data_IF_957543729258
#
_entry.id   IF_957543729258
#
_cell.length_a   1.000
_cell.length_b   1.000
_cell.length_c   1.000
_cell.angle_alpha   90.00
_cell.angle_beta   90.00
_cell.angle_gamma   90.00
#
_symmetry.space_group_name_H-M   'P 1'
#
loop_
_entity.id
_entity.type
_entity.pdbx_description
1 polymer ?
#
# COMPACT_ATOMS: atom_id res chain seq x y z
N UNK A 1 -39.05 -41.11 -15.28
CA UNK A 1 -38.09 -40.71 -15.98
C UNK A 1 -37.06 -40.30 -14.39
N UNK A 2 -35.89 -40.50 -14.59
CA UNK A 2 -34.88 -40.04 -13.75
C UNK A 2 -34.63 -38.81 -12.89
N UNK A 3 -34.08 -38.73 -12.01
CA UNK A 3 -33.75 -37.52 -12.24
C UNK A 3 -33.29 -36.47 -12.85
N UNK A 4 -33.07 -35.11 -12.92
CA UNK A 4 -32.00 -34.34 -13.68
C UNK A 4 -30.79 -34.07 -13.16
N UNK A 5 -29.79 -34.24 -13.65
CA UNK A 5 -28.50 -34.14 -13.10
C UNK A 5 -28.58 -33.05 -11.77
N UNK A 6 -28.94 -31.76 -12.20
CA UNK A 6 -29.01 -30.49 -11.57
C UNK A 6 -29.95 -30.79 -10.56
N UNK A 7 -30.75 -32.38 -9.80
CA UNK A 7 -31.24 -32.02 -8.67
C UNK A 7 -30.77 -33.75 -7.88
N UNK A 8 -29.76 -33.77 -8.41
CA UNK A 8 -29.33 -35.12 -7.79
C UNK A 8 -28.81 -35.03 -6.38
N UNK A 9 -28.98 -34.15 -5.70
CA UNK A 9 -28.42 -33.81 -4.29
C UNK A 9 -30.43 -34.02 -3.27
N UNK A 10 -31.21 -33.48 -4.07
CA UNK A 10 -32.83 -33.45 -3.51
C UNK A 10 -33.17 -34.87 -2.91
N UNK A 11 -32.10 -35.78 -3.22
CA UNK A 11 -31.96 -36.98 -2.14
C UNK A 11 -31.87 -37.53 -0.83
N UNK A 12 -31.50 -36.44 -0.28
CA UNK A 12 -31.19 -36.57 1.26
C UNK A 12 -31.70 -35.38 1.46
N UNK A 13 -32.88 -34.36 1.08
CA UNK A 13 -33.90 -33.59 2.17
C UNK A 13 -34.63 -34.46 2.83
N UNK A 14 -34.67 -35.95 3.13
CA UNK A 14 -35.62 -36.81 4.06
C UNK A 14 -34.60 -37.96 4.58
N UNK A 15 -33.64 -37.47 4.21
CA UNK A 15 -32.27 -38.46 5.05
C UNK A 15 -31.34 -37.92 5.98
N UNK A 16 -31.72 -37.48 7.28
CA UNK A 16 -30.93 -37.21 8.12
C UNK A 16 -29.61 -37.62 8.69
N UNK A 17 -29.58 -38.46 8.43
CA UNK A 17 -28.38 -39.44 8.79
C UNK A 17 -27.57 -39.31 7.76
N UNK A 18 -28.32 -39.30 6.19
CA UNK A 18 -27.10 -38.96 4.90
C UNK A 18 -26.64 -37.34 4.89
N UNK A 19 -27.86 -36.46 5.12
CA UNK A 19 -27.70 -35.19 5.14
C UNK A 19 -26.67 -34.91 6.38
N UNK A 20 -26.40 -35.45 7.26
CA UNK A 20 -25.56 -35.15 8.17
C UNK A 20 -23.95 -35.82 7.68
N UNK A 21 -23.55 -36.51 7.50
CA UNK A 21 -22.78 -37.05 6.42
C UNK A 21 -22.33 -36.31 4.87
N UNK A 22 -22.95 -35.70 4.39
CA UNK A 22 -22.86 -34.85 3.08
C UNK A 22 -22.31 -32.98 3.91
N UNK A 23 -22.69 -32.89 5.43
CA UNK A 23 -22.38 -31.74 6.21
C UNK A 23 -20.65 -32.05 6.35
N UNK A 24 -20.77 -33.40 7.29
CA UNK A 24 -19.64 -33.53 7.63
C UNK A 24 -18.12 -33.58 6.25
N UNK A 25 -19.04 -34.64 5.26
CA UNK A 25 -18.11 -34.17 4.29
C UNK A 25 -17.69 -32.53 3.69
N UNK A 26 -18.52 -31.89 3.67
CA UNK A 26 -18.70 -30.75 2.85
C UNK A 26 -17.17 -30.05 3.75
N UNK A 27 -17.44 -29.81 5.71
CA UNK A 27 -16.55 -29.56 5.97
C UNK A 27 -15.15 -29.76 6.33
N UNK A 28 -15.26 -31.19 5.96
CA UNK A 28 -13.51 -31.79 5.92
C UNK A 28 -13.20 -31.39 4.49
N UNK A 29 -13.71 -31.21 3.71
CA UNK A 29 -13.38 -30.46 2.18
C UNK A 29 -12.49 -29.39 2.62
N UNK A 30 -13.47 -28.09 3.43
CA UNK A 30 -13.22 -26.73 3.73
C UNK A 30 -12.15 -27.08 4.51
N UNK A 31 -11.89 -27.60 5.74
CA UNK A 31 -10.76 -27.63 6.46
C UNK A 31 -9.46 -27.89 5.67
N UNK A 32 -9.61 -29.25 4.90
CA UNK A 32 -8.08 -29.79 4.09
C UNK A 32 -7.62 -28.31 3.00
N UNK A 33 -8.84 -28.03 2.59
CA UNK A 33 -8.40 -26.70 1.51
C UNK A 33 -7.78 -25.93 2.45
N UNK A 34 -8.21 -25.32 3.55
CA UNK A 34 -7.65 -24.06 4.47
C UNK A 34 -5.70 -24.36 5.29
N UNK A 35 -5.99 -26.06 5.52
CA UNK A 35 -4.60 -26.47 5.83
C UNK A 35 -3.77 -26.47 4.41
N UNK A 36 -4.29 -27.02 3.20
CA UNK A 36 -3.76 -26.99 2.30
C UNK A 36 -3.12 -25.58 1.46
N UNK A 37 -3.70 -24.69 1.71
CA UNK A 37 -3.44 -23.07 1.64
C UNK A 37 -2.66 -22.63 2.48
N UNK A 38 -2.98 -23.31 3.73
CA UNK A 38 -2.10 -22.22 4.70
C UNK A 38 -0.80 -23.23 4.61
N UNK A 39 -0.53 -24.18 4.54
CA UNK A 39 0.82 -25.09 3.96
C UNK A 39 1.61 -24.45 2.41
N UNK A 40 0.63 -24.16 1.57
CA UNK A 40 1.64 -23.60 0.29
C UNK A 40 1.74 -22.13 0.51
N UNK A 41 1.35 -21.34 1.15
CA UNK A 41 1.47 -19.92 1.34
C UNK A 41 2.71 -19.60 2.59
N UNK A 42 3.22 -20.91 3.43
CA UNK A 42 3.94 -20.86 4.15
C UNK A 42 5.33 -21.84 3.55
N UNK A 43 4.94 -22.51 2.78
CA UNK A 43 6.41 -23.11 1.68
C UNK A 43 6.62 -21.69 0.74
N UNK A 44 6.14 -20.88 0.07
CA UNK A 44 6.44 -19.87 -0.65
C UNK A 44 6.82 -18.21 -0.01
N UNK A 45 6.40 -18.49 1.47
CA UNK A 45 6.12 -16.61 1.94
C UNK A 45 7.79 -16.68 2.30
N UNK A 46 8.07 -15.31 1.86
CA UNK A 46 9.81 -14.80 2.75
C UNK A 46 9.32 -13.66 3.47
N UNK A 47 9.61 -14.12 5.18
CA UNK A 47 10.09 -13.43 6.75
C UNK A 47 10.62 -12.56 6.40
N UNK A 48 11.65 -12.42 5.74
CA UNK A 48 12.85 -11.62 5.86
C UNK A 48 12.81 -9.91 5.58
N UNK A 49 12.20 -9.22 5.19
CA UNK A 49 11.82 -8.12 5.16
C UNK A 49 10.36 -7.77 5.16
N UNK A 50 9.90 -7.55 6.97
CA UNK A 50 8.41 -7.12 7.02
C UNK A 50 8.33 -5.69 6.69
N UNK A 51 9.09 -4.94 6.12
CA UNK A 51 9.31 -3.49 5.98
C UNK A 51 8.46 -2.90 4.70
N UNK A 52 9.71 -3.68 4.22
CA UNK A 52 9.32 -3.20 2.23
C UNK A 52 8.90 -4.49 1.28
N UNK A 53 9.06 -6.13 2.15
CA UNK A 53 8.04 -6.97 1.44
C UNK A 53 7.09 -8.05 2.05
N UNK A 54 6.44 -6.69 3.48
CA UNK A 54 5.34 -7.86 4.40
C UNK A 54 3.90 -8.76 3.17
N UNK A 55 3.64 -9.24 4.42
CA UNK A 55 2.40 -10.60 3.52
C UNK A 55 2.00 -9.90 2.20
N UNK A 56 1.49 -8.86 2.48
CA UNK A 56 -0.09 -8.53 1.48
C UNK A 56 0.91 -8.35 0.03
N UNK A 57 2.23 -8.00 0.03
CA UNK A 57 2.93 -7.66 -0.99
C UNK A 57 3.14 -8.93 -1.87
N UNK A 58 3.77 -10.59 -1.14
CA UNK A 58 3.66 -11.48 -1.77
C UNK A 58 2.28 -12.15 -2.23
N UNK A 59 0.84 -11.63 -2.07
CA UNK A 59 0.09 -12.68 -1.99
C UNK A 59 -0.26 -13.76 -1.90
N UNK A 60 0.00 -13.41 -0.01
CA UNK A 60 -0.24 -14.19 0.89
C UNK A 60 -1.45 -13.91 1.81
N UNK A 61 -2.84 -14.69 1.95
CA UNK A 61 -3.93 -14.00 2.38
C UNK A 61 -4.37 -14.91 3.74
N UNK A 62 -4.33 -16.23 3.23
CA UNK A 62 -4.64 -17.56 4.56
C UNK A 62 -3.83 -17.38 5.81
N UNK A 63 -2.75 -17.18 5.76
CA UNK A 63 -1.97 -16.75 6.85
C UNK A 63 -1.87 -15.41 7.66
N UNK A 64 -2.38 -14.17 7.17
CA UNK A 64 -2.94 -13.12 7.63
C UNK A 64 -4.01 -13.32 8.39
N UNK A 65 -4.96 -14.23 8.57
CA UNK A 65 -6.28 -14.34 9.04
C UNK A 65 -5.87 -15.64 9.92
N UNK A 66 -4.97 -16.38 9.97
CA UNK A 66 -4.40 -17.10 11.14
C UNK A 66 -4.18 -16.40 12.28
N UNK A 67 -3.13 -15.52 11.96
CA UNK A 67 -2.61 -14.26 12.85
C UNK A 67 -3.51 -13.57 13.58
N UNK A 68 -4.47 -13.15 13.47
CA UNK A 68 -5.85 -12.23 13.95
C UNK A 68 -6.17 -13.07 15.02
N UNK A 69 -6.57 -14.31 14.59
CA UNK A 69 -7.74 -14.90 15.30
C UNK A 69 -7.70 -15.98 16.44
N UNK A 70 -6.47 -15.28 17.30
CA UNK A 70 -6.25 -16.30 18.41
C UNK A 70 -6.36 -15.28 19.94
N UNK A 71 -7.21 -15.25 20.22
CA UNK A 71 -8.25 -14.50 21.14
C UNK A 71 -7.73 -14.84 22.62
N UNK A 72 -6.80 -13.86 23.01
CA UNK A 72 -6.73 -13.18 24.18
C UNK A 72 -7.32 -13.29 25.78
N UNK A 73 -7.57 -14.48 26.17
CA UNK A 73 -8.29 -15.08 27.87
C UNK A 73 -7.51 -16.04 27.78
N UNK A 74 -7.51 -17.40 26.93
CA UNK A 74 -6.50 -17.97 26.60
C UNK A 74 -5.70 -18.16 25.88
N UNK A 75 -5.84 -17.02 25.03
CA UNK A 75 -5.04 -17.40 23.74
C UNK A 75 -3.95 -15.84 23.95
N UNK A 76 -3.27 -15.98 22.59
CA UNK A 76 -2.27 -14.77 22.57
C UNK A 76 -2.65 -13.19 22.38
N UNK A 77 -3.76 -13.15 21.48
CA UNK A 77 -4.53 -11.58 20.94
C UNK A 77 -5.07 -11.47 19.81
N UNK A 78 -5.62 -10.55 19.44
CA UNK A 78 -5.90 -10.18 18.08
C UNK A 78 -4.99 -9.28 17.50
N UNK A 79 -4.51 -8.99 16.44
CA UNK A 79 -4.13 -8.25 15.80
C UNK A 79 -4.43 -6.37 15.96
N UNK A 80 -3.34 -5.50 16.99
CA UNK A 80 -3.26 -4.21 16.58
C UNK A 80 -2.32 -3.57 16.46
N UNK A 81 -2.92 -2.28 15.40
CA UNK A 81 -1.83 -1.39 15.51
C UNK A 81 -1.93 -0.21 15.62
N UNK A 82 -1.52 0.72 15.57
CA UNK A 82 -1.22 2.34 15.24
C UNK A 82 -2.57 2.76 14.26
N UNK A 83 -2.53 4.06 13.91
CA UNK A 83 -3.53 4.51 12.84
C UNK A 83 -2.58 4.47 11.81
N UNK A 84 -1.20 4.47 12.07
CA UNK A 84 -0.08 4.43 10.37
C UNK A 84 -0.06 2.90 9.93
N UNK A 85 -0.33 1.72 11.02
CA UNK A 85 0.52 0.72 10.58
C UNK A 85 1.98 0.21 10.63
N UNK A 86 3.15 1.04 11.40
CA UNK A 86 4.12 1.30 11.72
C UNK A 86 4.52 0.40 12.58
N UNK A 87 3.69 -0.05 14.12
CA UNK A 87 3.97 -1.11 15.06
C UNK A 87 2.60 -2.40 15.44
N UNK A 88 2.14 -2.93 14.49
CA UNK A 88 0.92 -3.98 14.46
C UNK A 88 1.86 -5.25 15.28
N UNK A 89 1.13 -5.59 16.07
CA UNK A 89 1.57 -6.55 17.11
C UNK A 89 -0.08 -7.54 17.51
N UNK A 90 0.06 -8.75 17.71
CA UNK A 90 -0.90 -9.43 18.42
C UNK A 90 -0.88 -8.87 20.12
N UNK A 91 -2.13 -8.09 20.83
CA UNK A 91 -2.15 -7.71 21.71
C UNK A 91 -3.37 -8.45 22.33
N UNK A 92 -3.83 -8.62 23.53
CA UNK A 92 -4.91 -8.71 24.44
C UNK A 92 -5.86 -7.17 24.41
N UNK A 93 -7.50 -7.39 23.94
CA UNK A 93 -8.09 -6.16 23.80
C UNK A 93 -9.46 -6.14 24.90
N UNK A 94 -9.09 -5.23 25.42
CA UNK A 94 -10.56 -5.00 26.97
C UNK A 94 -11.73 -4.91 25.64
N UNK A 95 -12.76 -5.45 26.25
CA UNK A 95 -14.22 -5.21 25.41
C UNK A 95 -14.93 -4.09 25.70
N UNK A 96 -15.15 -3.15 24.27
CA UNK A 96 -16.12 -1.46 24.58
C UNK A 96 -17.35 -1.87 24.68
N UNK A 97 -18.11 -1.53 25.55
CA UNK A 97 -19.10 -1.55 25.90
C UNK A 97 -20.67 -0.38 25.58
N UNK A 98 -19.62 0.76 25.54
CA UNK A 98 -20.61 1.78 25.04
C UNK A 98 -20.73 2.02 23.55
N UNK A 99 -21.02 3.51 22.89
CA UNK A 99 -21.34 3.81 21.78
C UNK A 99 -19.88 3.46 20.93
N UNK A 100 -18.88 3.34 21.17
CA UNK A 100 -17.14 3.71 20.80
C UNK A 100 -17.14 2.04 20.48
N UNK A 101 -18.43 1.04 20.97
CA UNK A 101 -17.79 -0.39 20.51
C UNK A 101 -18.87 -0.58 18.91
N UNK A 102 -19.46 0.65 18.61
CA UNK A 102 -19.77 0.57 17.10
C UNK A 102 -19.22 1.42 16.33
N UNK A 103 -17.81 1.37 16.82
CA UNK A 103 -16.81 2.29 15.65
C UNK A 103 -15.99 1.09 14.97
N UNK A 104 -16.05 0.81 13.53
CA UNK A 104 -15.32 0.17 13.19
C UNK A 104 -13.74 0.11 13.17
N UNK A 105 -13.48 0.75 14.01
CA UNK A 105 -11.69 1.30 14.10
C UNK A 105 -11.19 0.87 16.00
N UNK A 106 -12.34 0.81 16.83
CA UNK A 106 -12.23 0.47 18.16
C UNK A 106 -11.94 -0.89 18.11
N UNK A 107 -10.85 -1.97 18.66
CA UNK A 107 -11.35 -3.15 18.51
C UNK A 107 -11.80 -3.95 19.33
N UNK A 108 -12.16 -3.14 20.66
CA UNK A 108 -13.16 -3.36 21.91
C UNK A 108 -14.49 -3.62 21.27
N UNK A 109 -15.05 -3.15 20.50
CA UNK A 109 -16.25 -3.60 19.54
C UNK A 109 -16.41 -5.13 18.73
N UNK A 110 -15.43 -5.64 18.28
CA UNK A 110 -15.23 -7.14 17.76
C UNK A 110 -15.84 -8.21 18.65
N UNK A 111 -15.27 -8.11 19.49
CA UNK A 111 -16.21 -8.91 20.44
C UNK A 111 -17.54 -9.32 21.02
N UNK A 112 -18.11 -7.58 20.89
CA UNK A 112 -19.57 -7.64 20.86
C UNK A 112 -20.33 -7.87 19.18
N UNK A 113 -19.42 -8.23 18.27
CA UNK A 113 -20.41 -7.93 16.96
C UNK A 113 -19.94 -8.95 15.93
N UNK A 114 -19.87 -10.18 16.35
CA UNK A 114 -20.16 -11.53 16.18
C UNK A 114 -21.15 -12.23 14.82
N UNK A 115 -22.12 -11.76 14.67
CA UNK A 115 -23.76 -11.87 14.07
C UNK A 115 -23.82 -11.12 13.04
N UNK A 116 -23.12 -11.13 11.73
CA UNK A 116 -23.42 -10.33 10.15
C UNK A 116 -23.07 -11.02 9.20
N UNK A 117 -23.52 -10.94 7.85
CA UNK A 117 -22.90 -11.92 6.68
C UNK A 117 -22.32 -11.34 5.97
N UNK A 118 -21.31 -11.76 5.28
CA UNK A 118 -20.68 -11.44 3.55
C UNK A 118 -20.59 -10.19 3.00
N UNK A 119 -21.66 -9.79 2.80
CA UNK A 119 -21.94 -8.23 2.48
C UNK A 119 -20.93 -6.86 3.31
N UNK A 120 -20.97 -7.56 4.91
CA UNK A 120 -20.20 -6.88 5.87
C UNK A 120 -18.85 -7.27 5.58
N UNK A 121 -18.38 -8.11 5.48
CA UNK A 121 -16.97 -8.57 5.09
C UNK A 121 -16.59 -7.72 4.26
N UNK A 122 -16.96 -8.17 3.06
CA UNK A 122 -16.44 -7.32 1.69
C UNK A 122 -16.34 -5.76 2.08
N UNK A 123 -17.65 -5.38 2.57
CA UNK A 123 -17.37 -3.75 3.11
C UNK A 123 -16.00 -3.37 4.01
N UNK A 124 -16.11 -3.80 5.17
CA UNK A 124 -14.93 -3.68 6.04
C UNK A 124 -13.25 -4.01 5.32
N UNK A 125 -13.26 -5.40 4.43
CA UNK A 125 -12.02 -5.37 4.19
C UNK A 125 -11.70 -4.08 2.80
N UNK A 126 -13.08 -3.58 2.06
CA UNK A 126 -12.70 -2.20 1.63
C UNK A 126 -12.59 -0.92 1.41
N UNK A 127 -13.00 -0.79 3.06
CA UNK A 127 -13.27 0.60 3.65
C UNK A 127 -12.07 0.80 4.52
N UNK A 128 -11.59 -0.12 5.07
CA UNK A 128 -10.77 -0.89 6.42
C UNK A 128 -11.78 -1.02 7.51
N UNK A 129 -11.04 -1.44 8.89
CA UNK A 129 -11.51 -1.56 9.98
C UNK A 129 -10.59 -2.04 10.63
N UNK A 130 -11.06 -2.24 12.51
CA UNK A 130 -10.13 -2.58 13.13
C UNK A 130 -9.95 -4.31 12.72
N UNK A 131 -10.69 -4.92 12.08
CA UNK A 131 -10.54 -6.66 11.62
C UNK A 131 -9.35 -6.46 10.30
N UNK A 132 -9.62 -5.52 9.56
CA UNK A 132 -8.97 -5.98 8.22
C UNK A 132 -7.38 -4.89 8.52
N UNK A 133 -6.60 -5.15 9.06
CA UNK A 133 -5.56 -4.23 9.68
C UNK A 133 -4.77 -4.13 8.05
N UNK A 134 -3.96 -2.83 7.79
CA UNK A 134 -3.36 -2.29 6.82
C UNK A 134 -1.85 -3.21 6.75
N UNK A 135 -1.27 -4.11 8.52
CA UNK A 135 -0.22 -4.62 8.12
C UNK A 135 -0.21 -5.81 7.63
N UNK A 136 -1.50 -6.12 7.62
CA UNK A 136 -1.84 -7.84 6.98
C UNK A 136 -2.55 -7.35 5.96
N UNK A 137 -3.50 -6.69 5.26
CA UNK A 137 -3.73 -6.43 3.95
C UNK A 137 -3.40 -5.59 3.17
N UNK A 138 -2.56 -4.89 3.42
CA UNK A 138 -2.35 -3.44 2.66
C UNK A 138 -3.06 -2.50 3.23
N UNK A 139 -2.72 -1.14 2.78
CA UNK A 139 -3.58 -0.20 2.41
C UNK A 139 -4.73 -0.08 1.63
N UNK A 140 -5.70 0.99 2.42
CA UNK A 140 -6.75 1.53 1.14
C UNK A 140 -7.04 2.21 0.43
N UNK A 141 -7.83 2.17 -0.94
CA UNK A 141 -7.80 3.07 -2.25
C UNK A 141 -7.51 4.49 -1.36
N UNK A 142 -8.49 4.80 -0.05
CA UNK A 142 -8.99 5.71 0.45
C UNK A 142 -7.80 6.63 0.93
N UNK A 143 -6.93 6.14 1.24
CA UNK A 143 -5.66 6.58 2.11
C UNK A 143 -4.99 7.13 0.77
N UNK A 144 -4.84 6.87 -0.05
CA UNK A 144 -3.98 7.22 -1.45
C UNK A 144 -5.08 8.86 -2.01
N UNK A 145 -6.34 8.63 -2.45
CA UNK A 145 -7.35 9.26 -2.43
C UNK A 145 -7.18 10.73 -1.20
N UNK A 146 -6.97 10.48 -0.58
CA UNK A 146 -7.05 11.60 0.36
C UNK A 146 -5.31 12.05 0.99
N UNK A 147 -4.68 11.45 0.43
CA UNK A 147 -3.44 11.61 1.32
C UNK A 147 -2.58 11.57 2.25
N UNK A 148 -3.44 10.96 2.95
CA UNK A 148 -3.15 10.15 4.39
C UNK A 148 -1.82 10.29 4.95
N UNK A 149 -1.31 9.31 4.55
CA UNK A 149 0.42 9.06 4.78
C UNK A 149 0.81 10.28 4.49
N UNK A 150 0.75 10.70 3.54
CA UNK A 150 1.62 12.05 2.98
C UNK A 150 1.39 13.29 4.10
N UNK A 151 0.09 13.28 4.46
CA UNK A 151 0.23 14.57 5.25
C UNK A 151 0.76 14.35 6.81
N UNK A 152 0.85 12.89 7.05
CA UNK A 152 1.77 12.63 8.41
C UNK A 152 2.93 12.79 7.94
N UNK A 153 3.28 12.30 7.15
CA UNK A 153 4.63 13.14 6.53
C UNK A 153 5.23 14.34 6.68
N UNK A 154 4.80 14.92 5.96
CA UNK A 154 4.37 16.46 6.33
C UNK A 154 4.14 17.12 7.31
N UNK A 155 3.64 16.48 8.33
CA UNK A 155 3.32 16.81 9.72
C UNK A 155 4.34 16.40 10.70
N UNK A 156 5.12 15.00 10.17
CA UNK A 156 6.75 15.08 11.08
C UNK A 156 8.07 15.84 10.36
N UNK A 157 7.22 16.19 9.08
CA UNK A 157 9.06 16.74 8.47
C UNK A 157 8.56 18.16 9.21
N UNK A 158 7.47 18.83 9.82
CA UNK A 158 7.36 20.40 9.68
C UNK A 158 7.57 19.99 11.02
N UNK A 159 7.11 19.05 12.01
CA UNK A 159 7.59 19.01 13.68
C UNK A 159 8.94 19.13 13.57
N UNK A 160 9.87 18.55 12.98
CA UNK A 160 11.23 18.49 12.78
C UNK A 160 12.12 19.61 12.45
N UNK A 161 11.35 20.30 11.71
CA UNK A 161 11.93 21.49 11.18
C UNK A 161 11.57 22.81 12.35
N UNK A 162 10.36 22.78 13.00
CA UNK A 162 10.12 23.39 14.35
C UNK A 162 11.04 22.96 15.14
N UNK A 163 11.59 22.44 15.35
CA UNK A 163 12.72 21.38 16.49
C UNK A 163 14.08 22.23 16.17
N UNK A 164 14.42 22.73 15.14
CA UNK A 164 15.21 23.05 14.24
C UNK A 164 16.08 21.98 13.92
N UNK A 165 15.61 20.88 13.13
CA UNK A 165 16.65 20.39 12.02
C UNK A 165 16.99 20.60 10.87
N UNK A 166 17.28 20.20 10.38
CA UNK A 166 17.85 20.42 9.25
C UNK A 166 16.75 19.86 8.14
N UNK A 167 16.38 20.04 7.01
CA UNK A 167 15.50 19.21 5.90
C UNK A 167 16.40 17.98 5.79
N UNK A 168 17.26 17.51 5.94
CA UNK A 168 18.24 16.21 5.08
C UNK A 168 17.51 15.60 6.55
N UNK A 169 17.85 15.97 7.74
CA UNK A 169 17.84 15.23 9.31
C UNK A 169 16.75 14.76 9.51
N UNK A 170 15.25 16.12 8.81
CA UNK A 170 14.06 15.83 8.97
C UNK A 170 13.48 14.91 8.36
N UNK A 171 14.05 14.56 6.86
CA UNK A 171 13.49 13.35 6.11
C UNK A 171 13.69 11.97 6.82
N UNK A 172 15.49 12.56 6.63
CA UNK A 172 15.93 10.79 7.42
C UNK A 172 15.05 10.11 8.74
N UNK A 173 14.45 10.70 9.37
CA UNK A 173 13.53 10.73 10.10
C UNK A 173 12.26 9.83 9.92
N UNK A 174 12.23 9.71 8.81
CA UNK A 174 10.59 9.16 8.33
C UNK A 174 11.15 7.93 8.08
N UNK A 175 10.27 6.99 8.69
CA UNK A 175 10.28 5.78 8.38
C UNK A 175 10.29 5.09 6.95
N UNK A 176 11.16 4.32 6.73
CA UNK A 176 10.87 3.79 5.16
C UNK A 176 9.56 3.07 4.93
N UNK A 177 8.82 2.05 5.72
CA UNK A 177 7.99 2.02 6.07
C UNK A 177 6.81 2.43 5.68
N UNK A 178 6.68 3.95 6.83
CA UNK A 178 5.56 5.31 6.52
C UNK A 178 5.97 5.83 4.62
N UNK A 179 6.88 5.82 4.37
CA UNK A 179 7.07 6.28 2.99
C UNK A 179 6.20 5.07 1.73
N UNK A 180 6.59 4.11 2.25
CA UNK A 180 6.62 2.97 0.88
C UNK A 180 4.51 2.91 1.45
N UNK A 181 3.79 2.87 2.26
CA UNK A 181 2.65 2.82 2.50
C UNK A 181 2.23 4.32 1.24
N UNK A 182 2.84 5.05 1.25
CA UNK A 182 2.85 6.41 0.48
C UNK A 182 3.23 6.31 -0.92
N UNK A 183 2.74 5.07 -1.62
CA UNK A 183 3.44 5.02 -2.67
C UNK A 183 2.03 3.97 -3.68
N UNK A 184 1.58 5.16 -4.61
CA UNK A 184 0.40 4.04 -5.38
C UNK A 184 0.68 2.97 -6.14
N UNK A 185 1.65 2.21 -6.10
CA UNK A 185 1.85 0.26 -6.36
C UNK A 185 0.90 -0.09 -5.37
N UNK A 186 0.84 0.48 -3.81
CA UNK A 186 0.33 -0.45 -3.02
C UNK A 186 -1.31 0.04 -2.72
N UNK A 187 -1.58 1.01 -3.52
CA UNK A 187 -3.26 1.29 -3.45
C UNK A 187 -3.45 -0.09 -4.50
N UNK A 188 -5.07 -0.84 -3.40
CA UNK A 188 -5.50 -1.94 -4.28
C UNK A 188 -6.20 -1.76 -5.20
N UNK A 189 -6.67 -0.63 -6.08
CA UNK A 189 -7.61 0.17 -7.14
C UNK A 189 -6.23 0.30 -8.32
N UNK A 190 -5.52 -0.49 -8.13
CA UNK A 190 -4.49 -0.60 -9.58
C UNK A 190 -4.41 -1.47 -10.25
N UNK A 191 -5.03 -2.63 -9.81
CA UNK A 191 -4.80 -4.02 -10.21
C UNK A 191 -5.76 -4.22 -11.30
N UNK A 192 -5.49 -5.11 -12.00
CA UNK A 192 -6.47 -5.63 -13.05
C UNK A 192 -6.84 -6.92 -13.25
N UNK A 193 -8.34 -7.48 -13.38
CA UNK A 193 -9.01 -8.54 -13.69
C UNK A 193 -7.94 -9.76 -13.84
N UNK A 194 -7.13 -9.72 -14.34
CA UNK A 194 -6.15 -10.62 -15.22
C UNK A 194 -4.66 -10.41 -15.10
N UNK A 195 -4.50 -9.37 -14.31
CA UNK A 195 -3.17 -9.62 -13.61
C UNK A 195 -2.96 -9.88 -12.14
N UNK A 196 -2.89 -11.38 -12.45
CA UNK A 196 -2.64 -12.58 -11.66
C UNK A 196 -1.44 -12.70 -10.70
N UNK A 197 -1.10 -12.98 -9.48
CA UNK A 197 -0.03 -13.49 -8.97
C UNK A 197 -0.12 -12.11 -7.64
N UNK A 198 1.05 -12.07 -7.01
CA UNK A 198 1.85 -11.32 -6.11
C UNK A 198 1.74 -9.82 -6.65
N UNK A 199 1.75 -8.70 -5.87
CA UNK A 199 2.31 -7.70 -6.19
C UNK A 199 3.48 -7.24 -7.13
N UNK A 200 4.61 -8.29 -6.18
CA UNK A 200 6.09 -8.34 -6.70
C UNK A 200 6.30 -8.50 -8.01
N UNK A 201 5.05 -9.60 -8.39
CA UNK A 201 5.21 -10.14 -10.02
C UNK A 201 4.67 -8.61 -11.13
N UNK A 202 4.49 -7.71 -10.59
CA UNK A 202 3.89 -6.56 -10.94
C UNK A 202 5.43 -5.45 -11.32
N UNK A 203 5.41 -4.74 -10.28
CA UNK A 203 6.60 -3.30 -10.11
C UNK A 203 8.03 -4.23 -9.24
N UNK A 204 8.18 -5.22 -8.86
CA UNK A 204 9.32 -5.75 -8.67
C UNK A 204 9.30 -5.90 -6.76
N UNK A 205 10.21 -6.09 -6.19
CA UNK A 205 10.49 -6.65 -5.07
C UNK A 205 11.25 -5.01 -4.58
N UNK A 206 10.50 -4.52 -3.52
CA UNK A 206 10.92 -3.20 -3.28
C UNK A 206 12.74 -3.34 -2.23
N UNK A 207 13.47 -2.17 -2.58
CA UNK A 207 14.72 -2.65 -1.74
C UNK A 207 14.99 -1.83 -0.76
N UNK A 208 14.71 -0.43 -1.13
CA UNK A 208 15.01 0.87 -0.67
C UNK A 208 14.60 1.99 -0.77
N UNK A 209 14.21 2.92 -0.04
CA UNK A 209 13.69 3.94 -0.43
C UNK A 209 14.88 5.34 -0.62
N UNK A 210 14.48 5.56 -1.87
CA UNK A 210 15.81 6.47 -2.39
C UNK A 210 15.26 8.10 -1.80
N UNK A 211 14.48 8.27 -1.30
CA UNK A 211 14.62 9.80 -0.51
C UNK A 211 13.44 10.53 -1.10
N UNK A 212 13.06 11.81 -0.40
CA UNK A 212 12.16 12.48 -1.16
C UNK A 212 12.66 13.68 -2.42
N UNK A 213 12.01 13.50 -3.17
CA UNK A 213 12.40 14.62 -4.67
C UNK A 213 11.76 15.89 -4.05
N UNK A 214 12.31 17.13 -4.05
CA UNK A 214 12.41 18.37 -3.89
C UNK A 214 12.88 19.37 -5.31
N UNK A 215 11.62 19.46 -6.22
CA UNK A 215 11.73 19.86 -7.44
C UNK A 215 11.83 20.99 -7.60
N UNK A 216 12.80 21.92 -8.27
CA UNK A 216 13.16 23.58 -8.34
C UNK A 216 12.88 24.01 -9.58
N UNK A 217 12.69 25.40 -10.19
CA UNK A 217 13.06 25.81 -11.22
C UNK A 217 14.08 26.77 -10.79
N UNK A 218 14.61 27.20 -12.19
CA UNK A 218 15.60 27.83 -12.35
C UNK A 218 15.60 29.16 -11.43
N UNK A 219 14.60 30.03 -10.56
CA UNK A 219 14.30 30.49 -9.78
C UNK A 219 14.29 30.01 -8.25
N UNK A 220 14.54 29.24 -8.49
CA UNK A 220 14.52 28.52 -6.72
C UNK A 220 13.23 27.94 -6.43
N UNK A 221 12.07 28.84 -7.12
CA UNK A 221 10.96 27.77 -7.00
C UNK A 221 10.59 27.01 -6.34
N UNK A 222 10.24 26.04 -5.30
CA UNK A 222 9.65 24.56 -5.15
C UNK A 222 8.58 24.33 -6.05
N UNK A 223 8.41 23.73 -6.73
CA UNK A 223 7.45 22.49 -7.25
C UNK A 223 6.84 21.57 -6.95
N UNK A 224 5.57 21.31 -7.55
CA UNK A 224 5.02 19.69 -6.61
C UNK A 224 4.23 18.91 -7.75
N UNK A 225 4.78 17.64 -7.61
CA UNK A 225 4.49 16.86 -9.19
C UNK A 225 2.86 16.39 -8.79
N UNK A 226 2.17 16.75 -9.81
CA UNK A 226 0.52 16.62 -9.56
C UNK A 226 0.49 14.50 -9.72
N UNK A 227 -0.10 14.07 -8.50
CA UNK A 227 -0.28 12.55 -8.24
C UNK A 227 -1.32 11.93 -9.34
N UNK A 228 -1.11 11.10 -9.56
CA UNK A 228 -1.70 9.88 -10.34
C UNK A 228 -2.98 10.27 -9.81
N UNK A 229 -4.52 10.37 -9.89
CA UNK A 229 -5.73 9.87 -9.43
C UNK A 229 -6.19 8.62 -9.70
N UNK A 230 -6.74 7.46 -9.06
CA UNK A 230 -6.81 5.96 -9.03
C UNK A 230 -6.99 5.45 -10.16
N UNK A 231 -8.29 6.33 -10.91
CA UNK A 231 -8.86 6.02 -12.29
C UNK A 231 -7.79 5.91 -13.39
N UNK A 232 -7.09 6.69 -13.55
CA UNK A 232 -5.93 6.78 -14.45
C UNK A 232 -4.91 5.49 -14.84
N UNK A 233 -5.06 5.23 -15.56
CA UNK A 233 -3.78 4.26 -16.23
C UNK A 233 -2.55 4.67 -16.23
N UNK A 234 -2.71 5.91 -17.18
CA UNK A 234 -2.00 6.28 -17.83
C UNK A 234 -2.03 7.91 -17.07
N UNK A 235 -1.07 8.72 -16.74
CA UNK A 235 -1.56 9.73 -16.21
C UNK A 235 -0.14 11.11 -16.35
N UNK A 236 -0.41 12.36 -17.26
CA UNK A 236 1.02 13.20 -17.75
C UNK A 236 1.72 13.93 -16.63
N UNK A 237 2.81 13.74 -16.67
CA UNK A 237 3.61 15.00 -15.62
C UNK A 237 3.62 15.82 -16.07
N UNK A 238 3.15 16.77 -14.76
CA UNK A 238 2.51 18.32 -14.66
C UNK A 238 3.29 18.34 -13.36
N UNK A 239 4.07 19.90 -13.39
CA UNK A 239 4.60 20.31 -11.85
C UNK A 239 3.71 21.72 -11.61
N UNK A 240 3.48 22.14 -11.06
CA UNK A 240 2.91 22.75 -10.08
C UNK A 240 3.75 23.85 -8.72
N UNK A 241 3.52 25.55 -8.80
CA UNK A 241 3.97 25.77 -7.99
C UNK A 241 2.70 25.64 -6.58
N UNK A 242 3.07 25.95 -5.54
CA UNK A 242 2.14 26.30 -4.09
C UNK A 242 1.04 26.74 -4.41
N UNK A 243 0.48 27.91 -5.37
CA UNK A 243 -0.57 28.24 -5.86
C UNK A 243 -1.37 27.29 -6.54
N UNK A 244 -0.93 26.47 -7.19
CA UNK A 244 -1.21 25.20 -8.25
C UNK A 244 -1.09 25.87 -9.62
N UNK A 245 -0.68 26.80 -9.76
CA UNK A 245 -0.23 27.53 -11.10
C UNK A 245 0.90 26.16 -11.80
N UNK A 246 0.60 26.13 -13.39
CA UNK A 246 1.91 25.16 -13.99
C UNK A 246 3.13 25.97 -14.33
N UNK A 247 3.90 25.18 -14.27
CA UNK A 247 5.20 25.90 -14.12
C UNK A 247 5.80 24.59 -15.16
N UNK A 248 6.03 23.77 -14.94
CA UNK A 248 6.63 22.42 -15.59
C UNK A 248 5.57 21.72 -16.23
N UNK A 249 6.46 20.77 -17.87
CA UNK A 249 6.04 19.70 -18.48
C UNK A 249 6.68 18.66 -18.87
N UNK A 250 6.28 17.74 -18.88
CA UNK A 250 6.94 16.97 -19.89
C UNK A 250 5.85 16.63 -20.70
N UNK A 251 6.36 17.81 -22.12
CA UNK A 251 5.59 17.98 -23.70
C UNK A 251 5.22 16.69 -24.52
N UNK A 252 4.27 16.40 -25.01
CA UNK A 252 3.74 15.29 -25.98
C UNK A 252 4.37 15.68 -27.21
N UNK A 253 4.20 17.17 -27.69
CA UNK A 253 4.45 17.31 -28.81
C UNK A 253 5.69 18.32 -28.51
N UNK A 254 6.78 18.68 -28.93
CA UNK A 254 7.61 19.56 -28.38
C UNK A 254 7.41 20.91 -29.75
N UNK A 255 6.91 21.23 -30.31
CA UNK A 255 7.21 21.84 -31.61
C UNK A 255 6.83 23.47 -30.65
N UNK A 256 5.91 23.34 -30.14
CA UNK A 256 5.32 24.57 -29.28
C UNK A 256 5.22 24.58 -28.08
N UNK A 257 6.39 23.91 -27.11
CA UNK A 257 6.47 23.64 -25.62
C UNK A 257 7.29 25.13 -25.33
N UNK A 258 6.61 25.45 -24.38
CA UNK A 258 6.97 26.39 -23.42
C UNK A 258 7.23 25.95 -21.97
N UNK A 259 6.91 24.70 -21.51
CA UNK A 259 7.12 24.32 -19.92
C UNK A 259 7.89 23.00 -19.63
N UNK A 260 8.70 23.02 -20.86
CA UNK A 260 9.87 21.39 -20.17
C UNK A 260 10.52 21.82 -19.46
N UNK A 261 11.08 20.47 -18.91
CA UNK A 261 12.14 21.00 -18.13
C UNK A 261 13.14 21.31 -18.28
N UNK A 262 13.77 21.24 -19.75
CA UNK A 262 15.04 22.11 -20.22
C UNK A 262 14.92 23.55 -20.18
N UNK A 263 13.49 24.19 -20.62
CA UNK A 263 13.52 25.59 -21.19
C UNK A 263 13.18 26.04 -19.58
N UNK A 264 12.60 25.54 -18.81
CA UNK A 264 12.44 25.84 -17.53
C UNK A 264 13.84 25.49 -16.48
N UNK A 265 14.11 24.89 -16.58
CA UNK A 265 15.33 24.74 -16.05
C UNK A 265 15.47 23.89 -14.84
N UNK A 266 14.29 23.01 -14.45
CA UNK A 266 14.08 22.55 -13.46
C UNK A 266 15.07 21.70 -12.93
N UNK A 267 15.76 21.65 -11.63
CA UNK A 267 16.23 20.70 -10.64
C UNK A 267 15.48 19.99 -9.88
N UNK A 268 16.11 18.88 -9.35
CA UNK A 268 15.78 18.18 -8.39
C UNK A 268 17.14 17.63 -7.17
N UNK A 269 16.46 17.76 -5.79
CA UNK A 269 17.27 17.65 -4.92
C UNK A 269 16.46 16.51 -4.21
N UNK A 270 17.06 15.40 -3.38
CA UNK A 270 16.63 14.48 -2.37
C UNK A 270 17.00 14.51 -0.74
N UNK A 271 15.90 14.36 -0.21
CA UNK A 271 16.25 14.05 1.27
C UNK A 271 16.06 13.20 2.25
N UNK A 272 16.65 12.60 3.10
CA UNK A 272 16.65 11.04 3.26
C UNK A 272 16.76 10.11 2.21
N UNK A 273 16.92 8.56 2.67
CA UNK A 273 16.82 8.01 2.05
C UNK A 273 17.99 7.52 1.05
N UNK A 274 18.42 6.82 0.18
CA UNK A 274 19.78 6.67 -0.31
C UNK A 274 20.25 7.63 -1.40
N UNK A 275 19.48 8.29 -2.21
CA UNK A 275 19.91 9.49 -2.90
C UNK A 275 20.38 10.60 -2.11
N UNK A 276 20.64 10.76 -0.34
CA UNK A 276 20.35 12.25 0.06
C UNK A 276 22.03 12.70 -0.48
N UNK A 277 22.74 11.89 -0.66
CA UNK A 277 24.10 12.13 -1.21
C UNK A 277 24.39 12.77 -2.05
N UNK A 278 23.52 12.99 -3.04
CA UNK A 278 23.72 13.16 -4.84
C UNK A 278 23.04 14.34 -5.42
N UNK A 279 22.28 15.50 -4.96
CA UNK A 279 21.84 16.22 -5.01
C UNK A 279 22.21 16.82 -6.57
N UNK A 280 21.19 16.89 -7.42
CA UNK A 280 20.98 17.09 -8.35
C UNK A 280 20.82 18.55 -9.19
N UNK A 281 22.16 19.60 -8.79
CA UNK A 281 21.86 20.59 -9.66
C UNK A 281 23.02 20.52 -11.03
N UNK A 282 22.32 20.56 -12.08
CA UNK A 282 22.46 20.59 -13.78
C UNK A 282 23.77 19.42 -13.68
N UNK A 283 24.43 18.58 -13.70
CA UNK A 283 25.06 17.30 -13.66
C UNK A 283 24.99 16.54 -13.09
N UNK A 284 24.69 15.09 -13.12
CA UNK A 284 24.10 13.57 -12.74
C UNK A 284 26.08 13.15 -12.77
N UNK A 285 27.08 14.16 -12.04
CA UNK A 285 28.22 13.33 -11.73
C UNK A 285 28.22 11.76 -10.75
N UNK A 286 27.68 12.11 -9.96
CA UNK A 286 27.99 10.81 -8.95
C UNK A 286 27.47 9.49 -8.86
N UNK A 287 25.82 9.57 -9.65
CA UNK A 287 25.07 8.32 -9.79
C UNK A 287 25.97 6.97 -10.14
N UNK A 288 25.80 5.92 -9.17
CA UNK A 288 26.94 5.06 -9.69
C UNK A 288 26.65 4.17 -10.59
N UNK A 289 27.68 3.85 -11.78
CA UNK A 289 27.38 3.59 -12.61
C UNK A 289 26.40 2.15 -13.05
N UNK A 290 26.29 1.41 -12.01
CA UNK A 290 25.02 0.35 -11.71
C UNK A 290 23.45 0.46 -12.12
N UNK A 291 23.45 1.84 -11.44
CA UNK A 291 21.91 2.72 -11.63
C UNK A 291 22.00 3.37 -13.10
N UNK A 292 22.86 3.38 -13.93
CA UNK A 292 22.66 4.70 -15.31
C UNK A 292 22.37 3.70 -16.62
N UNK A 293 21.41 2.44 -16.00
CA UNK A 293 21.44 1.63 -17.00
C UNK A 293 20.60 1.96 -18.19
N UNK A 294 19.88 2.77 -18.39
CA UNK A 294 19.50 3.22 -20.03
C UNK A 294 19.20 4.55 -20.06
N UNK A 295 19.37 5.85 -19.31
CA UNK A 295 19.75 7.02 -19.52
C UNK A 295 20.86 7.73 -20.24
N UNK A 296 20.95 7.93 -21.81
CA UNK A 296 21.56 8.95 -22.25
C UNK A 296 22.31 10.48 -21.81
N UNK A 297 20.88 10.86 -21.43
CA UNK A 297 20.88 12.80 -21.42
C UNK A 297 19.99 13.07 -19.65
N UNK A 298 20.71 13.82 -19.10
CA UNK A 298 20.27 14.65 -17.84
C UNK A 298 18.96 14.78 -18.05
N UNK A 299 18.48 15.11 -18.90
CA UNK A 299 17.15 15.62 -18.66
C UNK A 299 16.51 14.40 -19.18
N UNK A 300 16.59 13.13 -19.80
CA UNK A 300 15.89 11.54 -19.29
C UNK A 300 16.03 11.23 -17.93
N UNK A 301 16.64 11.41 -16.67
CA UNK A 301 16.55 11.57 -16.04
C UNK A 301 15.69 11.89 -14.94
N UNK A 302 15.37 13.31 -14.95
CA UNK A 302 14.79 14.24 -14.31
C UNK A 302 13.52 13.99 -14.71
N UNK A 303 13.18 13.61 -15.65
CA UNK A 303 11.95 13.22 -16.45
C UNK A 303 11.98 11.54 -15.83
N UNK A 304 12.46 11.11 -15.18
CA UNK A 304 12.12 9.40 -15.50
C UNK A 304 11.78 9.50 -14.02
N UNK A 305 12.72 10.31 -12.90
CA UNK A 305 12.88 10.63 -11.29
C UNK A 305 10.84 11.82 -11.32
N UNK A 306 10.53 12.85 -11.92
CA UNK A 306 9.30 13.10 -12.08
C UNK A 306 8.36 12.36 -12.39
N UNK A 307 8.26 10.70 -13.22
CA UNK A 307 7.77 10.05 -13.20
C UNK A 307 7.53 9.18 -12.24
N UNK A 308 8.45 8.40 -11.41
CA UNK A 308 8.50 7.91 -10.30
C UNK A 308 7.62 8.87 -9.45
N UNK A 309 8.57 10.28 -8.81
CA UNK A 309 7.55 11.29 -8.24
C UNK A 309 6.08 11.22 -8.53
N UNK A 310 5.50 11.52 -9.53
CA UNK A 310 3.76 11.00 -9.38
C UNK A 310 3.24 9.62 -8.89
N UNK A 311 4.16 8.90 -9.00
CA UNK A 311 3.65 7.37 -8.29
C UNK A 311 4.10 7.28 -6.71
N UNK A 312 4.80 8.10 -6.30
CA UNK A 312 5.31 8.10 -4.53
C UNK A 312 5.19 9.56 -3.95
N UNK A 313 4.50 10.75 -4.57
CA UNK A 313 4.76 11.93 -4.12
C UNK A 313 3.52 12.71 -4.38
#
# INVERSE_FOLDING_TARGET
>A
MGLPWYRVHTVVLNDPGRLLSVHIMHTALVAGWAGSMALYELAVFDPSDPVLDPMWRQGVACFGFGAFHVTGLYGPGIWVSDPYGLTGKVQAVNPAWGVDGFDPFVPGGIASHHIAAAFVVAGTMWYGSATTPIELFGPTRYQWDQGYFQQEIYRRVSAGLAENLSLSEAWSKIPEKLAFYDYIGNNPAKGGLFRAGSMDNGDGIAVGWLGHPVFRDKEGRELFVRRMPTFFETFPVVLVDEDGIVRADVPFRRAESKYSVEQVGVTVEFYGGDLMEFGCSSGIRNIPKSWRSNYKETSSLIQHYCVEAIIVN
#
